data_IF_724322535691
#
_entry.id   IF_724322535691
#
_cell.length_a   1.000
_cell.length_b   1.000
_cell.length_c   1.000
_cell.angle_alpha   90.00
_cell.angle_beta   90.00
_cell.angle_gamma   90.00
#
_symmetry.space_group_name_H-M   'P 1'
#
loop_
_entity.id
_entity.type
_entity.pdbx_description
1 polymer ?
#
# COMPACT_ATOMS: atom_id res chain seq x y z
N UNK A 1 -17.00 1.89 -28.82
CA UNK A 1 -17.99 2.70 -28.77
C UNK A 1 -18.66 4.02 -27.61
N UNK A 2 -18.35 5.45 -27.88
CA UNK A 2 -18.58 6.23 -27.63
C UNK A 2 -20.48 6.27 -27.29
N UNK A 3 -21.16 6.09 -26.22
CA UNK A 3 -22.32 6.51 -25.90
C UNK A 3 -23.00 8.09 -26.66
N UNK A 4 -23.25 8.45 -27.71
CA UNK A 4 -23.91 9.73 -28.40
C UNK A 4 -25.11 10.10 -27.31
N UNK A 5 -25.04 10.77 -26.74
CA UNK A 5 -26.56 11.60 -25.77
C UNK A 5 -27.05 12.40 -26.40
N UNK A 6 -26.28 13.10 -27.47
CA UNK A 6 -27.43 13.93 -28.40
C UNK A 6 -28.20 13.13 -29.33
N UNK A 7 -28.02 11.97 -29.73
CA UNK A 7 -28.83 11.08 -30.44
C UNK A 7 -29.93 10.29 -29.94
N UNK A 8 -30.25 10.49 -28.41
CA UNK A 8 -31.18 9.86 -27.41
C UNK A 8 -32.22 11.08 -27.42
N UNK A 9 -33.63 10.75 -27.72
CA UNK A 9 -34.30 11.70 -27.10
C UNK A 9 -34.57 12.17 -25.84
N UNK A 10 -35.37 13.07 -25.49
CA UNK A 10 -34.85 13.84 -23.78
C UNK A 10 -35.68 12.68 -23.00
N UNK A 11 -36.96 11.99 -23.40
CA UNK A 11 -37.55 11.05 -23.06
C UNK A 11 -36.54 9.85 -22.41
N UNK A 12 -35.85 9.39 -23.08
CA UNK A 12 -34.87 8.13 -23.19
C UNK A 12 -33.73 8.96 -21.96
N UNK A 13 -32.68 9.87 -22.27
CA UNK A 13 -31.79 10.31 -21.36
C UNK A 13 -32.59 10.76 -20.02
N UNK A 14 -34.00 11.41 -19.81
CA UNK A 14 -34.27 12.02 -18.34
C UNK A 14 -34.83 10.61 -17.92
N UNK A 15 -35.48 9.13 -18.52
CA UNK A 15 -35.86 7.82 -18.07
C UNK A 15 -34.77 7.33 -17.48
N UNK A 16 -33.97 7.20 -17.86
CA UNK A 16 -32.65 6.56 -17.32
C UNK A 16 -31.81 7.37 -16.28
N UNK A 17 -31.72 9.05 -16.19
CA UNK A 17 -31.48 9.20 -15.15
C UNK A 17 -32.01 9.43 -13.91
N UNK A 18 -33.57 9.29 -14.11
CA UNK A 18 -34.45 9.29 -13.40
C UNK A 18 -34.82 7.76 -12.71
N UNK A 19 -34.05 6.48 -12.99
CA UNK A 19 -34.29 5.13 -12.86
C UNK A 19 -32.77 5.19 -11.96
N UNK A 20 -33.52 3.87 -10.70
CA UNK A 20 -31.66 3.46 -10.47
C UNK A 20 -31.50 3.96 -8.59
N UNK A 21 -30.73 3.29 -8.42
CA UNK A 21 -30.52 3.75 -6.74
C UNK A 21 -30.05 5.01 -6.03
N UNK A 22 -29.75 5.97 -6.96
CA UNK A 22 -29.21 7.24 -6.43
C UNK A 22 -27.92 7.33 -6.03
N UNK A 23 -27.54 8.31 -5.44
CA UNK A 23 -26.19 8.15 -5.18
C UNK A 23 -25.69 8.05 -4.00
N UNK A 24 -26.67 7.00 -3.16
CA UNK A 24 -26.06 6.63 -1.84
C UNK A 24 -25.50 5.44 -2.19
N UNK A 25 -24.98 4.06 -2.77
CA UNK A 25 -24.10 3.21 -2.99
C UNK A 25 -22.73 3.75 -3.08
N UNK A 26 -22.30 5.47 -4.00
CA UNK A 26 -21.26 6.19 -3.78
C UNK A 26 -20.99 6.32 -2.33
N UNK A 27 -21.80 7.39 -1.55
CA UNK A 27 -21.74 7.61 -0.56
C UNK A 27 -21.31 6.41 0.84
N UNK A 28 -21.83 5.73 0.83
CA UNK A 28 -21.46 4.08 1.44
C UNK A 28 -19.79 3.64 1.22
N UNK A 29 -19.61 3.67 -0.40
CA UNK A 29 -18.25 3.31 -0.47
C UNK A 29 -17.29 4.19 0.18
N UNK A 30 -17.70 5.77 -0.31
CA UNK A 30 -16.60 6.64 0.28
C UNK A 30 -16.40 6.78 2.04
N UNK A 31 -17.61 6.41 2.80
CA UNK A 31 -17.44 6.10 4.37
C UNK A 31 -16.74 4.81 4.66
N UNK A 32 -16.67 3.93 3.75
CA UNK A 32 -15.85 2.50 3.90
C UNK A 32 -14.40 2.82 3.50
N UNK A 33 -14.23 3.68 2.20
CA UNK A 33 -12.70 4.09 2.17
C UNK A 33 -12.28 5.03 3.19
N UNK A 34 -12.93 5.95 3.87
CA UNK A 34 -12.17 6.76 5.06
C UNK A 34 -12.35 6.05 5.65
N UNK A 35 -13.09 5.08 6.35
CA UNK A 35 -12.97 3.85 7.27
C UNK A 35 -11.35 2.98 7.20
N UNK A 36 -11.52 3.05 6.49
CA UNK A 36 -9.89 2.15 5.87
C UNK A 36 -9.12 2.90 5.93
N UNK A 37 -9.02 4.03 5.51
CA UNK A 37 -7.62 5.09 5.64
C UNK A 37 -7.50 5.40 6.97
N UNK A 38 -8.59 5.18 8.06
CA UNK A 38 -8.61 5.50 9.61
C UNK A 38 -7.90 4.85 10.02
N UNK A 39 -8.44 3.31 9.65
CA UNK A 39 -7.83 1.64 10.19
C UNK A 39 -6.05 1.91 9.90
N UNK A 40 -5.78 2.13 9.05
CA UNK A 40 -4.62 2.17 7.94
C UNK A 40 -4.02 3.10 9.05
N UNK A 41 -4.08 3.77 9.35
CA UNK A 41 -3.65 5.36 10.04
C UNK A 41 -3.06 4.94 11.55
N UNK A 42 -4.16 4.21 12.29
CA UNK A 42 -4.13 3.64 13.43
C UNK A 42 -3.11 2.76 13.81
N UNK A 43 -3.27 1.70 12.84
CA UNK A 43 -2.18 0.43 12.62
C UNK A 43 -0.95 0.95 12.24
N UNK A 44 -0.66 2.20 11.55
CA UNK A 44 0.60 2.56 11.20
C UNK A 44 1.40 3.22 12.18
N UNK A 45 0.52 4.02 12.91
CA UNK A 45 0.96 4.86 14.69
C UNK A 45 1.22 3.94 15.48
N UNK A 46 0.12 2.43 15.77
CA UNK A 46 0.30 1.52 16.56
C UNK A 46 1.76 0.37 16.28
N UNK A 47 2.14 0.35 15.15
CA UNK A 47 3.46 0.06 14.74
C UNK A 47 4.54 0.85 15.03
N UNK A 48 4.60 2.22 14.56
CA UNK A 48 5.37 3.36 15.15
C UNK A 48 5.73 3.46 16.63
N UNK A 49 4.67 3.01 17.18
CA UNK A 49 5.06 2.73 19.05
C UNK A 49 6.03 1.60 19.22
N UNK A 50 5.21 0.53 18.75
CA UNK A 50 6.01 -0.34 19.37
C UNK A 50 7.68 -0.51 18.72
N UNK A 51 7.40 -0.19 17.35
CA UNK A 51 9.01 0.06 16.55
C UNK A 51 10.41 1.35 17.37
N UNK A 52 9.47 1.94 18.17
CA UNK A 52 9.96 2.76 19.00
C UNK A 52 10.51 2.69 20.31
N UNK A 53 9.71 1.26 21.16
CA UNK A 53 10.14 1.03 22.36
C UNK A 53 10.75 -0.22 22.15
N UNK A 54 10.35 -0.68 20.63
CA UNK A 54 11.82 -1.71 20.38
C UNK A 54 13.11 -1.19 20.23
N UNK A 55 13.73 -0.43 19.83
CA UNK A 55 14.31 0.68 19.45
C UNK A 55 15.21 1.17 20.79
N UNK A 56 13.98 1.88 21.30
CA UNK A 56 14.53 2.76 22.87
C UNK A 56 14.28 2.08 24.13
N UNK A 57 14.02 0.72 23.99
CA UNK A 57 13.92 0.19 25.75
C UNK A 57 14.83 -0.64 25.33
N UNK A 58 14.17 -1.85 26.60
CA UNK A 58 15.18 -3.40 27.11
C UNK A 58 15.87 -3.99 26.07
N UNK A 59 15.02 -3.96 24.68
CA UNK A 59 15.92 -4.77 23.26
C UNK A 59 16.71 -3.84 23.02
N UNK A 60 18.26 -3.30 23.38
CA UNK A 60 19.27 -2.98 22.93
C UNK A 60 19.66 -3.65 21.80
N UNK A 61 20.69 -3.45 20.61
CA UNK A 61 21.20 -4.43 20.28
C UNK A 61 21.49 -4.09 18.64
N UNK A 62 22.28 -4.62 17.79
CA UNK A 62 22.41 -5.29 16.03
C UNK A 62 21.21 -5.44 15.08
N UNK A 63 20.56 -6.64 16.38
CA UNK A 63 19.54 -7.31 15.70
C UNK A 63 17.95 -6.76 15.98
N UNK A 64 17.89 -5.44 17.46
CA UNK A 64 16.88 -4.60 16.88
C UNK A 64 16.57 -4.16 16.31
N UNK A 65 17.75 -3.17 16.34
CA UNK A 65 17.42 -2.08 14.92
C UNK A 65 17.71 -2.78 13.78
N UNK A 66 18.22 -4.35 13.17
CA UNK A 66 17.85 -4.64 12.11
C UNK A 66 16.17 -5.29 11.47
N UNK A 67 15.78 -5.60 12.86
CA UNK A 67 13.96 -5.71 13.20
C UNK A 67 13.41 -3.95 12.43
N UNK A 68 13.57 -2.98 13.03
CA UNK A 68 13.54 -2.17 12.56
C UNK A 68 13.37 -1.55 11.57
N UNK A 69 14.78 -1.96 10.60
CA UNK A 69 14.90 -1.36 9.64
C UNK A 69 14.10 -2.03 8.78
N UNK A 70 13.89 -3.24 8.95
CA UNK A 70 12.93 -4.25 8.08
C UNK A 70 11.72 -4.00 8.04
N UNK A 71 10.65 -3.10 9.83
CA UNK A 71 9.19 -3.44 9.41
C UNK A 71 9.37 -1.66 9.03
N UNK A 72 10.26 -0.55 9.02
CA UNK A 72 9.67 1.09 8.57
C UNK A 72 9.16 1.09 7.07
N UNK A 73 9.77 0.43 6.43
CA UNK A 73 9.11 0.21 5.04
C UNK A 73 7.60 0.03 4.83
N UNK A 74 7.62 -1.11 6.07
CA UNK A 74 5.90 -1.18 5.77
C UNK A 74 4.76 0.11 6.63
N UNK A 75 5.79 0.13 7.25
CA UNK A 75 4.77 1.61 8.11
C UNK A 75 4.18 2.47 7.40
N UNK A 76 5.85 3.22 6.68
CA UNK A 76 5.44 3.85 5.42
C UNK A 76 4.59 3.77 4.65
N UNK A 77 4.60 2.52 4.13
CA UNK A 77 3.12 1.88 2.61
C UNK A 77 2.28 2.15 3.42
N UNK A 78 1.92 1.66 4.67
CA UNK A 78 0.68 1.72 5.32
C UNK A 78 0.20 3.71 5.16
N UNK A 79 0.91 4.28 5.84
CA UNK A 79 0.89 5.68 5.91
C UNK A 79 0.15 6.41 4.44
N UNK A 80 1.07 5.73 3.24
CA UNK A 80 1.12 6.05 2.07
C UNK A 80 -0.50 5.41 1.73
N UNK A 81 -0.53 4.23 2.28
CA UNK A 81 -2.29 3.83 1.14
C UNK A 81 -3.14 4.28 2.04
N UNK A 82 -3.01 4.62 3.28
CA UNK A 82 -4.03 5.52 3.88
C UNK A 82 -4.57 6.66 3.85
N UNK A 83 -3.32 7.55 2.97
CA UNK A 83 -3.75 8.66 2.13
C UNK A 83 -4.60 8.32 0.40
N UNK A 84 -4.23 7.24 0.17
CA UNK A 84 -4.47 6.68 -1.21
C UNK A 84 -6.28 6.36 -1.35
N UNK A 85 -6.69 5.86 0.00
CA UNK A 85 -7.93 5.12 0.67
C UNK A 85 -8.66 6.96 0.76
N UNK A 86 -8.40 7.53 1.19
CA UNK A 86 -8.88 8.88 1.59
C UNK A 86 -8.86 9.77 -0.21
N UNK A 87 -7.84 9.36 -0.74
CA UNK A 87 -8.30 9.93 -2.31
C UNK A 87 -9.54 9.31 -2.92
N UNK A 88 -10.01 7.97 -2.84
CA UNK A 88 -10.03 6.91 -3.19
C UNK A 88 -11.83 7.52 -2.61
N UNK A 89 -12.00 7.96 -1.34
CA UNK A 89 -13.07 8.44 -0.74
C UNK A 89 -13.74 9.70 -1.02
N UNK A 90 -12.88 10.37 -1.41
CA UNK A 90 -13.22 11.91 -2.10
C UNK A 90 -13.36 11.35 -3.61
N UNK A 91 -13.10 10.56 -4.26
CA UNK A 91 -13.74 10.45 -5.54
C UNK A 91 -14.84 10.16 -5.62
N UNK A 92 -15.36 9.22 -4.76
CA UNK A 92 -16.46 8.15 -4.31
C UNK A 92 -17.52 9.32 -4.34
N UNK A 93 -16.91 10.52 -3.67
CA UNK A 93 -17.77 11.69 -3.28
C UNK A 93 -18.40 12.44 -4.24
N UNK A 94 -17.28 12.56 -5.21
CA UNK A 94 -16.97 13.65 -6.08
C UNK A 94 -17.71 12.90 -7.18
N UNK A 95 -17.80 11.25 -7.32
CA UNK A 95 -18.70 10.57 -8.24
C UNK A 95 -20.34 10.85 -7.98
N UNK A 96 -20.61 10.76 -6.71
CA UNK A 96 -21.88 11.14 -6.12
C UNK A 96 -22.42 12.32 -6.46
N UNK A 97 -21.60 12.96 -6.53
CA UNK A 97 -22.07 14.81 -6.67
C UNK A 97 -22.42 15.28 -8.09
N UNK A 98 -21.66 14.39 -8.89
CA UNK A 98 -21.77 14.47 -10.31
C UNK A 98 -23.05 13.74 -10.79
N UNK A 99 -23.78 13.00 -10.42
CA UNK A 99 -24.98 12.33 -10.43
C UNK A 99 -25.79 13.36 -9.64
N UNK A 100 -26.22 13.62 -8.70
CA UNK A 100 -26.60 14.52 -8.23
C UNK A 100 -26.81 16.04 -9.02
N UNK A 101 -25.91 16.55 -9.03
CA UNK A 101 -26.27 17.30 -10.23
C UNK A 101 -26.55 17.25 -11.06
N UNK A 102 -26.37 16.70 -11.96
CA UNK A 102 -26.74 15.98 -13.19
C UNK A 102 -28.28 15.62 -13.33
N UNK A 103 -28.67 15.15 -11.84
CA UNK A 103 -30.37 14.16 -12.00
C UNK A 103 -30.73 16.17 -11.91
N UNK A 104 -30.57 16.66 -11.31
CA UNK A 104 -30.77 18.01 -10.75
C UNK A 104 -31.22 18.63 -11.82
N UNK A 105 -30.42 18.51 -12.99
CA UNK A 105 -30.42 19.74 -14.19
C UNK A 105 -31.07 18.98 -15.61
N UNK A 106 -31.26 17.40 -15.51
CA UNK A 106 -31.70 16.65 -16.18
C UNK A 106 -33.64 17.05 -16.18
N UNK A 107 -34.21 17.25 -17.42
CA UNK A 107 -35.97 17.65 -17.75
C UNK A 107 -36.60 16.50 -16.84
N UNK A 108 -37.75 16.92 -15.89
CA UNK A 108 -38.06 15.64 -15.34
C UNK A 108 -38.73 14.92 -16.03
N UNK A 109 -39.12 13.70 -16.77
CA UNK A 109 -40.25 13.15 -17.34
C UNK A 109 -41.46 13.36 -17.49
N UNK A 110 -42.58 14.06 -16.68
CA UNK A 110 -43.49 14.60 -16.93
C UNK A 110 -43.94 15.89 -17.23
N UNK A 111 -42.80 16.76 -17.35
CA UNK A 111 -42.91 17.67 -18.53
C UNK A 111 -42.51 17.55 -20.01
N UNK A 112 -41.79 16.34 -19.92
CA UNK A 112 -41.39 16.20 -21.48
C UNK A 112 -43.05 15.58 -22.05
N UNK A 113 -43.30 14.55 -21.24
CA UNK A 113 -44.31 14.07 -21.41
C UNK A 113 -46.26 15.05 -21.61
N UNK A 114 -45.77 16.74 -20.56
CA UNK A 114 -46.76 17.32 -21.40
C UNK A 114 -46.95 18.41 -22.43
N UNK A 115 -45.61 18.50 -22.74
CA UNK A 115 -44.84 19.34 -23.87
C UNK A 115 -45.73 18.60 -24.83
N UNK A 116 -45.31 16.74 -25.16
CA UNK A 116 -46.09 15.95 -26.21
C UNK A 116 -47.68 15.69 -25.92
N UNK A 117 -47.86 15.58 -24.58
CA UNK A 117 -49.25 15.90 -25.29
C UNK A 117 -50.16 16.65 -25.64
N UNK A 118 -49.80 18.35 -25.16
CA UNK A 118 -49.93 19.84 -25.69
C UNK A 118 -50.03 20.25 -27.09
N UNK A 119 -48.92 19.15 -27.99
CA UNK A 119 -48.74 19.15 -29.40
C UNK A 119 -49.26 18.29 -29.91
N UNK A 120 -49.62 17.19 -29.56
CA UNK A 120 -50.66 16.85 -29.78
C UNK A 120 -52.38 17.15 -30.32
N UNK A 121 -52.83 18.27 -28.58
CA UNK A 121 -53.99 18.62 -28.95
C UNK A 121 -53.79 19.92 -29.60
N UNK A 122 -52.92 20.58 -30.32
CA UNK A 122 -52.40 21.58 -30.54
C UNK A 122 -52.90 21.13 -32.16
N UNK A 123 -52.02 19.97 -32.19
CA UNK A 123 -52.19 19.59 -33.77
C UNK A 123 -53.52 19.06 -34.08
N UNK A 124 -54.46 18.71 -33.28
CA UNK A 124 -55.81 17.79 -33.54
C UNK A 124 -56.56 19.18 -33.58
N UNK A 125 -56.40 20.30 -32.98
CA UNK A 125 -57.16 21.49 -33.07
C UNK A 125 -57.35 22.32 -33.92
N UNK A 126 -55.72 22.07 -35.16
CA UNK A 126 -55.25 23.10 -35.86
C UNK A 126 -56.03 23.11 -37.39
N UNK A 127 -57.31 22.61 -37.79
CA UNK A 127 -58.68 22.77 -38.68
C UNK A 127 -57.89 23.58 -39.66
N UNK A 128 -57.62 25.36 -39.30
CA UNK A 128 -58.20 26.32 -40.09
C UNK A 128 -56.11 26.70 -40.15
N UNK A 129 -55.29 25.79 -39.59
CA UNK A 129 -53.87 26.29 -39.54
C UNK A 129 -53.61 27.45 -38.55
N UNK A 130 -54.44 28.31 -37.76
CA UNK A 130 -54.23 28.97 -36.42
C UNK A 130 -53.69 28.58 -35.47
N UNK A 131 -53.16 27.57 -35.08
CA UNK A 131 -52.66 26.94 -34.29
C UNK A 131 -51.04 26.42 -34.56
N UNK A 132 -50.47 26.84 -36.00
CA UNK A 132 -49.26 26.72 -36.19
C UNK A 132 -48.36 27.36 -35.45
N UNK A 133 -48.14 28.51 -35.82
CA UNK A 133 -47.16 29.02 -34.30
C UNK A 133 -47.08 28.84 -32.90
N UNK A 134 -48.01 28.44 -32.71
CA UNK A 134 -48.06 27.54 -31.36
C UNK A 134 -47.56 26.06 -31.36
N UNK A 135 -47.40 25.29 -32.08
CA UNK A 135 -47.33 24.18 -32.69
C UNK A 135 -45.73 24.04 -32.57
N UNK A 136 -45.30 25.04 -33.74
CA UNK A 136 -44.04 25.58 -34.00
C UNK A 136 -42.95 26.51 -32.66
N UNK A 137 -43.93 27.07 -31.37
CA UNK A 137 -43.06 27.15 -29.95
C UNK A 137 -43.21 25.82 -29.24
N UNK A 138 -44.27 24.94 -29.48
CA UNK A 138 -43.88 23.71 -28.92
C UNK A 138 -43.07 22.66 -29.45
N UNK A 139 -42.78 22.57 -30.20
CA UNK A 139 -41.78 21.87 -30.97
C UNK A 139 -40.40 22.49 -30.62
N UNK A 140 -40.18 23.53 -30.43
CA UNK A 140 -38.86 24.25 -30.05
C UNK A 140 -38.30 23.84 -28.59
N UNK A 141 -39.79 24.19 -27.69
CA UNK A 141 -39.55 23.43 -26.17
C UNK A 141 -38.83 22.08 -26.47
N UNK A 142 -39.67 21.55 -27.32
CA UNK A 142 -39.20 19.83 -27.19
C UNK A 142 -37.68 19.79 -27.42
N UNK A 143 -37.18 20.65 -28.48
CA UNK A 143 -35.94 20.46 -28.77
C UNK A 143 -34.86 21.22 -27.93
N UNK A 144 -35.88 22.26 -27.13
CA UNK A 144 -34.52 23.04 -25.71
C UNK A 144 -34.32 22.21 -24.70
N UNK A 145 -35.37 21.24 -24.47
CA UNK A 145 -35.55 19.57 -23.44
C UNK A 145 -34.04 18.92 -23.76
N UNK A 146 -34.27 18.79 -25.41
CA UNK A 146 -33.07 17.83 -25.43
C UNK A 146 -31.93 18.28 -25.55
N UNK A 147 -31.69 19.34 -26.18
CA UNK A 147 -30.53 19.78 -25.93
C UNK A 147 -29.81 20.01 -24.86
N UNK A 148 -30.80 20.17 -23.78
CA UNK A 148 -30.71 20.40 -22.29
C UNK A 148 -30.24 18.83 -21.89
N UNK A 149 -30.96 18.24 -22.02
CA UNK A 149 -30.68 16.71 -21.54
C UNK A 149 -29.54 16.08 -22.02
N UNK A 150 -28.78 16.29 -23.06
CA UNK A 150 -27.73 15.71 -23.99
C UNK A 150 -26.31 16.39 -23.01
N UNK A 151 -26.32 18.03 -23.27
CA UNK A 151 -25.72 18.83 -22.41
C UNK A 151 -25.11 18.37 -21.15
N UNK A 152 -26.48 17.87 -19.96
CA UNK A 152 -26.44 17.73 -19.12
C UNK A 152 -25.80 15.88 -18.99
N UNK A 153 -26.16 14.91 -19.76
CA UNK A 153 -25.05 14.19 -19.88
C UNK A 153 -23.88 14.06 -20.45
N UNK A 154 -23.35 14.68 -21.44
CA UNK A 154 -22.04 15.05 -21.46
C UNK A 154 -21.05 15.40 -20.11
N UNK A 155 -22.26 16.33 -19.45
CA UNK A 155 -21.28 17.41 -18.21
C UNK A 155 -20.75 16.17 -17.06
N UNK A 156 -22.15 15.37 -17.30
CA UNK A 156 -21.88 13.88 -15.95
C UNK A 156 -20.97 13.52 -16.65
N UNK A 157 -20.85 12.26 -17.93
CA UNK A 157 -19.78 11.86 -18.05
C UNK A 157 -18.49 12.28 -18.05
N UNK A 158 -18.26 13.41 -18.37
CA UNK A 158 -16.47 14.67 -18.19
C UNK A 158 -16.69 14.25 -16.54
N UNK A 159 -17.66 14.76 -15.99
CA UNK A 159 -16.99 14.69 -14.17
C UNK A 159 -17.04 13.40 -13.56
N UNK A 160 -18.01 12.61 -14.25
CA UNK A 160 -17.11 11.37 -13.90
C UNK A 160 -16.34 10.60 -14.20
N UNK A 161 -15.64 10.81 -15.21
CA UNK A 161 -14.26 10.68 -15.84
C UNK A 161 -13.28 10.80 -15.51
N UNK A 162 -13.69 12.50 -14.60
CA UNK A 162 -12.66 13.14 -14.00
C UNK A 162 -12.42 11.81 -12.58
N UNK A 163 -13.50 11.71 -11.79
CA UNK A 163 -13.99 10.81 -10.84
C UNK A 163 -13.25 9.68 -10.38
N UNK A 164 -13.37 8.86 -11.34
CA UNK A 164 -12.95 7.34 -11.85
C UNK A 164 -11.30 7.56 -11.84
N UNK A 165 -10.52 8.87 -11.67
CA UNK A 165 -8.85 9.12 -11.72
C UNK A 165 -8.33 8.29 -10.25
N UNK A 166 -8.07 6.95 -10.22
CA UNK A 166 -7.52 7.11 -8.90
C UNK A 166 -6.24 7.06 -9.26
N UNK A 167 -5.46 6.94 -8.14
CA UNK A 167 -3.98 6.56 -8.12
C UNK A 167 -3.84 4.48 -7.59
N UNK A 168 -3.14 4.02 -8.49
CA UNK A 168 -3.00 2.68 -8.30
C UNK A 168 -2.00 2.49 -6.65
N UNK A 169 -2.82 1.75 -6.12
CA UNK A 169 -2.26 0.68 -5.28
C UNK A 169 -1.13 0.22 -5.42
N UNK A 170 0.02 0.19 -4.81
CA UNK A 170 1.32 -0.81 -4.39
C UNK A 170 1.54 -1.50 -3.95
N UNK A 171 1.46 -2.52 -3.80
CA UNK A 171 2.72 -4.12 -2.61
C UNK A 171 3.69 -3.10 -1.86
N UNK A 172 2.81 -3.67 -0.88
CA UNK A 172 4.60 -3.35 0.37
C UNK A 172 5.58 -4.19 -0.56
N UNK A 173 6.93 -3.41 0.38
CA UNK A 173 7.82 -4.61 -0.15
C UNK A 173 8.56 -5.31 1.15
N UNK A 174 8.54 -6.86 0.49
CA UNK A 174 8.93 -7.50 1.95
C UNK A 174 9.81 -7.14 2.64
N UNK A 175 9.36 -7.10 4.27
CA UNK A 175 10.21 -6.78 4.57
C UNK A 175 11.56 -7.60 5.73
N UNK A 176 11.44 -9.11 4.73
CA UNK A 176 12.20 -10.40 5.31
C UNK A 176 12.72 -10.37 4.28
N UNK A 177 14.45 -10.59 3.93
CA UNK A 177 15.04 -11.52 3.01
C UNK A 177 15.17 -12.38 3.04
N UNK A 178 15.04 -13.50 2.30
CA UNK A 178 15.54 -15.29 2.53
C UNK A 178 17.27 -15.52 3.28
N UNK A 179 18.05 -14.63 2.88
CA UNK A 179 19.42 -14.66 3.59
C UNK A 179 19.31 -13.94 4.84
N UNK A 180 18.03 -14.22 5.66
CA UNK A 180 18.28 -13.60 6.74
C UNK A 180 18.91 -14.47 8.13
N UNK A 181 18.69 -16.22 7.24
CA UNK A 181 19.09 -16.93 8.38
C UNK A 181 20.58 -17.56 8.01
N UNK A 182 20.94 -16.85 6.63
CA UNK A 182 22.52 -17.26 6.76
C UNK A 182 23.19 -16.11 6.92
N UNK A 183 22.60 -14.99 7.19
CA UNK A 183 23.27 -13.43 7.07
C UNK A 183 23.36 -14.02 9.48
N UNK A 184 22.37 -14.52 9.99
CA UNK A 184 22.33 -14.81 11.33
C UNK A 184 23.55 -16.09 11.71
N UNK A 185 23.86 -17.10 10.65
CA UNK A 185 24.39 -18.19 10.87
C UNK A 185 25.97 -17.52 11.01
N UNK A 186 26.48 -16.72 9.81
CA UNK A 186 27.50 -15.93 9.89
C UNK A 186 27.66 -14.78 11.02
N UNK A 187 26.87 -14.31 11.34
CA UNK A 187 27.08 -12.87 12.86
C UNK A 187 27.72 -14.56 14.01
N UNK A 188 26.58 -15.62 14.07
CA UNK A 188 26.98 -16.51 15.35
C UNK A 188 28.10 -17.13 15.11
N UNK A 189 28.78 -17.06 13.94
CA UNK A 189 30.30 -17.64 13.70
C UNK A 189 31.18 -16.53 14.09
N UNK A 190 30.97 -15.35 13.72
CA UNK A 190 31.68 -15.03 13.86
C UNK A 190 31.80 -14.09 15.02
N UNK A 191 30.60 -14.18 15.87
CA UNK A 191 30.57 -14.09 17.53
C UNK A 191 31.57 -15.31 18.29
N UNK A 192 31.57 -16.23 17.79
CA UNK A 192 32.16 -17.52 18.07
C UNK A 192 33.61 -17.26 17.87
N UNK A 193 34.30 -16.62 17.02
CA UNK A 193 35.19 -15.97 16.51
C UNK A 193 36.07 -14.86 17.48
N UNK A 194 35.23 -14.22 18.42
CA UNK A 194 35.86 -13.35 19.12
C UNK A 194 36.66 -13.42 20.39
N UNK A 195 37.37 -12.39 20.84
CA UNK A 195 38.19 -12.81 21.85
C UNK A 195 37.42 -13.29 23.17
N UNK A 196 36.27 -12.74 23.82
CA UNK A 196 35.47 -13.62 24.71
C UNK A 196 34.99 -15.07 24.05
N UNK A 197 34.65 -15.18 22.93
CA UNK A 197 34.39 -16.94 22.44
C UNK A 197 35.75 -17.85 22.58
N UNK A 198 36.69 -17.18 21.97
CA UNK A 198 38.18 -17.19 22.30
C UNK A 198 38.52 -18.15 23.29
N UNK A 199 38.31 -17.04 24.34
CA UNK A 199 38.63 -17.44 25.79
C UNK A 199 38.32 -18.57 26.57
N UNK A 200 36.43 -18.57 26.13
CA UNK A 200 36.11 -19.40 26.78
C UNK A 200 36.71 -20.91 26.33
N UNK A 201 36.59 -20.94 25.14
CA UNK A 201 37.31 -21.95 24.44
C UNK A 201 38.92 -22.82 24.90
N UNK A 202 39.75 -21.54 25.32
CA UNK A 202 40.87 -22.11 25.34
C UNK A 202 40.68 -22.36 27.25
N UNK A 203 39.81 -21.97 27.85
CA UNK A 203 39.68 -22.46 29.60
C UNK A 203 38.97 -23.20 29.51
N UNK A 204 38.15 -23.93 28.11
CA UNK A 204 37.85 -25.20 28.22
C UNK A 204 38.77 -26.66 28.08
N UNK A 205 39.73 -25.67 26.54
CA UNK A 205 41.10 -26.41 26.67
C UNK A 205 42.02 -26.89 27.72
N UNK A 206 42.51 -25.59 28.56
CA UNK A 206 42.94 -25.76 30.22
C UNK A 206 42.38 -26.41 30.80
N UNK A 207 40.67 -26.69 30.90
CA UNK A 207 40.15 -27.57 31.95
C UNK A 207 40.57 -28.93 31.82
N UNK A 208 40.78 -29.27 30.62
CA UNK A 208 40.59 -30.58 29.80
C UNK A 208 42.51 -31.17 29.75
N UNK A 209 43.48 -30.02 29.73
CA UNK A 209 44.47 -30.27 29.56
C UNK A 209 45.48 -30.14 31.05
N UNK A 210 44.95 -29.86 31.83
CA UNK A 210 45.51 -30.16 32.93
C UNK A 210 45.30 -31.29 33.80
N UNK A 211 43.97 -31.30 34.16
CA UNK A 211 43.80 -33.39 34.35
C UNK A 211 45.14 -33.90 33.35
N UNK A 212 44.55 -33.80 32.25
CA UNK A 212 45.11 -35.05 31.88
C UNK A 212 47.03 -34.97 31.96
N UNK A 213 47.68 -33.85 32.10
CA UNK A 213 49.42 -33.56 32.05
C UNK A 213 49.21 -34.31 34.01
N UNK A 214 48.21 -34.16 34.98
CA UNK A 214 48.58 -34.46 36.13
C UNK A 214 48.39 -36.14 36.46
N UNK A 215 47.69 -36.19 35.41
CA UNK A 215 47.36 -37.95 35.66
C UNK A 215 48.57 -38.37 34.63
N UNK A 216 49.29 -37.93 33.73
CA UNK A 216 50.59 -38.34 32.60
C UNK A 216 51.93 -38.35 33.88
N UNK A 217 51.95 -37.17 34.99
CA UNK A 217 52.78 -37.31 35.85
C UNK A 217 52.87 -37.94 37.04
N UNK A 218 51.19 -38.59 37.55
CA UNK A 218 50.88 -39.92 38.77
C UNK A 218 51.15 -41.30 37.95
N UNK A 219 51.27 -41.84 36.42
CA UNK A 219 51.57 -42.56 35.90
C UNK A 219 53.33 -42.81 36.13
N UNK A 220 53.53 -44.71 36.34
CA UNK A 220 55.20 -44.37 36.51
C UNK A 220 55.54 -44.77 35.14
N UNK A 221 56.89 -44.36 35.05
CA UNK A 221 57.71 -44.34 34.22
C UNK A 221 57.82 -45.24 33.11
N UNK A 222 57.30 -45.15 31.96
CA UNK A 222 58.02 -45.89 30.87
C UNK A 222 58.60 -45.02 30.19
N UNK A 223 60.31 -45.11 29.87
CA UNK A 223 60.77 -44.23 29.01
C UNK A 223 60.02 -43.81 27.28
N UNK A 224 59.82 -42.88 27.34
CA UNK A 224 59.43 -42.18 26.09
C UNK A 224 59.21 -40.65 25.79
N UNK A 225 59.99 -40.17 24.74
CA UNK A 225 60.22 -38.73 25.51
C UNK A 225 59.35 -37.83 25.48
N UNK A 226 58.94 -37.04 26.06
CA UNK A 226 57.57 -35.93 26.17
C UNK A 226 57.85 -34.89 25.23
N UNK A 227 57.10 -34.65 24.19
CA UNK A 227 57.02 -33.89 23.08
C UNK A 227 55.88 -32.42 24.19
N UNK A 228 57.00 -31.73 24.76
CA UNK A 228 56.66 -30.30 25.02
C UNK A 228 55.79 -29.55 23.97
N UNK A 229 55.68 -30.07 22.39
CA UNK A 229 55.27 -29.06 21.63
C UNK A 229 53.45 -28.64 22.07
N UNK A 230 53.36 -28.53 22.82
CA UNK A 230 51.82 -28.00 22.88
C UNK A 230 51.86 -26.96 24.04
N UNK A 231 52.45 -27.32 24.93
CA UNK A 231 52.58 -26.23 25.57
C UNK A 231 53.61 -25.00 25.27
N UNK A 232 54.47 -24.80 24.29
CA UNK A 232 55.41 -23.94 23.91
C UNK A 232 54.03 -23.23 23.05
N UNK A 233 53.59 -23.71 22.15
CA UNK A 233 52.03 -23.15 21.07
C UNK A 233 50.99 -22.30 22.34
N UNK A 234 50.71 -22.64 23.62
CA UNK A 234 50.16 -21.45 24.50
C UNK A 234 50.35 -20.22 24.76
N UNK A 235 51.89 -20.43 25.30
CA UNK A 235 52.29 -18.92 26.14
C UNK A 235 53.01 -18.17 24.84
N UNK A 236 52.66 -18.34 23.71
CA UNK A 236 53.48 -17.54 22.57
C UNK A 236 52.21 -16.81 21.84
N UNK A 237 51.05 -16.15 21.49
CA UNK A 237 50.34 -15.72 20.97
C UNK A 237 51.34 -14.59 19.59
N UNK A 238 52.23 -14.06 19.74
CA UNK A 238 53.00 -12.99 19.30
C UNK A 238 53.05 -13.70 17.82
N UNK A 239 53.32 -14.90 17.46
CA UNK A 239 53.53 -15.41 16.33
C UNK A 239 52.50 -15.46 14.81
N UNK A 240 51.34 -14.79 15.57
CA UNK A 240 50.55 -15.01 14.14
C UNK A 240 50.05 -13.64 13.48
N UNK A 241 50.65 -12.82 14.00
CA UNK A 241 50.53 -11.39 13.81
C UNK A 241 51.44 -10.79 13.18
N UNK A 242 52.37 -10.78 12.49
CA UNK A 242 53.56 -10.55 11.42
C UNK A 242 53.39 -11.34 9.94
N UNK A 243 52.80 -12.23 10.45
CA UNK A 243 52.40 -13.12 8.64
C UNK A 243 51.42 -12.29 7.87
N UNK A 244 50.65 -11.66 8.27
CA UNK A 244 49.71 -10.98 7.42
C UNK A 244 50.01 -9.08 6.81
N UNK A 245 51.23 -8.82 7.10
CA UNK A 245 51.81 -7.65 6.73
C UNK A 245 52.36 -7.46 5.58
N UNK A 246 52.75 -8.39 4.86
CA UNK A 246 53.54 -8.72 3.98
C UNK A 246 52.91 -9.04 2.36
N UNK A 247 51.63 -9.56 2.29
CA UNK A 247 50.90 -9.75 0.57
C UNK A 247 50.63 -8.67 0.31
N UNK A 248 50.48 -7.01 0.63
CA UNK A 248 50.15 -5.91 0.22
C UNK A 248 50.80 -5.02 -0.57
N UNK A 249 52.34 -5.82 -1.45
CA UNK A 249 53.46 -4.59 -2.10
C UNK A 249 53.46 -6.09 -3.32
N UNK A 250 52.51 -5.53 -4.34
CA UNK A 250 53.38 -6.09 -5.70
C UNK A 250 52.09 -6.35 -6.76
N UNK A 251 52.05 -5.85 -7.54
CA UNK A 251 51.19 -6.09 -9.06
C UNK A 251 49.82 -5.86 -8.80
#
# INVERSE_FOLDING_TARGET
>A
MFVDFAMLAPEINSARMYAGPGSGPMLVAAAAWHGLAAELRSAALSYGSALSSLANEEWHGPASAAMVAAATPYVAWMSTTATQAEQAAAQAEAAAAAYEAAFAATVPPPVIAANRAQLATLVATNVLGQNTPAIAATEAQYGEMWAQDAATMYGYAGSSAAATRLTMFTEPAQATSQDGQARQAAAVAQATGTSAGNQQATLSQLNTAVPHALQTLSSPTESSTPSTSGLASILDPEQQFLEHDHVDRGA
#
